data_IF_421476416888
#
_entry.id   IF_421476416888
#
_cell.length_a   1.000
_cell.length_b   1.000
_cell.length_c   1.000
_cell.angle_alpha   90.00
_cell.angle_beta   90.00
_cell.angle_gamma   90.00
#
_symmetry.space_group_name_H-M   'P 1'
#
loop_
_entity.id
_entity.type
_entity.pdbx_description
1 polymer ?
#
# COMPACT_ATOMS: atom_id res chain seq x y z
N UNK A 1 12.91 1.14 -16.59
CA UNK A 1 12.61 -0.48 -16.02
C UNK A 1 11.53 -0.68 -16.29
N UNK A 2 10.90 -1.63 -16.49
CA UNK A 2 9.14 -1.85 -16.68
C UNK A 2 8.60 -2.07 -15.31
N UNK A 3 7.93 -1.07 -14.25
CA UNK A 3 7.27 -1.56 -13.54
C UNK A 3 6.30 -2.72 -13.65
N UNK A 4 7.04 -3.70 -12.53
CA UNK A 4 6.07 -4.57 -12.50
C UNK A 4 4.98 -4.76 -11.45
N UNK A 5 4.03 -4.76 -12.15
CA UNK A 5 2.27 -4.83 -11.81
C UNK A 5 2.58 -5.46 -10.34
N UNK A 6 1.33 -5.29 -9.06
CA UNK A 6 1.29 -6.38 -8.59
C UNK A 6 1.18 -7.26 -9.03
N UNK A 7 -0.11 -7.24 -9.81
CA UNK A 7 -0.80 -8.21 -10.32
C UNK A 7 0.19 -9.60 -11.03
N UNK A 8 1.43 -9.02 -11.38
CA UNK A 8 2.35 -9.72 -12.00
C UNK A 8 3.54 -10.59 -11.34
N UNK A 9 3.13 -10.25 -10.29
CA UNK A 9 4.51 -10.69 -8.97
C UNK A 9 4.18 -12.01 -7.53
N UNK A 10 5.05 -13.03 -8.31
CA UNK A 10 4.74 -14.37 -7.11
C UNK A 10 4.92 -13.73 -5.69
N UNK A 11 4.32 -14.98 -5.00
CA UNK A 11 4.72 -14.48 -3.41
C UNK A 11 5.95 -14.46 -3.42
N UNK A 12 6.94 -14.51 -4.28
CA UNK A 12 8.78 -15.00 -3.61
C UNK A 12 8.94 -13.42 -4.49
N UNK A 13 8.47 -12.74 -5.43
CA UNK A 13 8.92 -11.78 -5.60
C UNK A 13 8.33 -10.62 -4.89
N UNK A 14 7.05 -10.87 -4.10
CA UNK A 14 6.50 -9.79 -3.25
C UNK A 14 7.21 -9.86 -1.75
N UNK A 15 7.45 -10.66 -1.39
CA UNK A 15 8.73 -11.12 -0.10
C UNK A 15 9.82 -10.01 -0.45
N UNK A 16 10.38 -10.18 -1.68
CA UNK A 16 11.81 -9.70 -2.00
C UNK A 16 11.41 -8.01 -1.68
N UNK A 17 10.53 -7.55 -2.58
CA UNK A 17 10.21 -6.24 -2.55
C UNK A 17 9.75 -5.66 -1.75
N UNK A 18 9.47 -6.35 -0.37
CA UNK A 18 9.77 -5.68 0.99
C UNK A 18 11.28 -5.12 1.58
N UNK A 19 11.89 -6.36 1.16
CA UNK A 19 12.98 -5.93 1.81
C UNK A 19 14.19 -4.99 0.74
N UNK A 20 13.55 -5.04 -0.38
CA UNK A 20 14.76 -4.22 -1.56
C UNK A 20 14.10 -2.77 -1.54
N UNK A 21 12.29 -3.18 -1.42
CA UNK A 21 12.28 -1.25 -1.72
C UNK A 21 12.02 -0.74 -0.60
N UNK A 22 11.33 -1.24 0.37
CA UNK A 22 10.79 -0.91 1.20
C UNK A 22 11.94 -0.45 2.52
N UNK A 23 12.35 -1.14 3.01
CA UNK A 23 13.37 -1.08 4.24
C UNK A 23 14.90 -0.74 3.87
N UNK A 24 14.94 -1.18 2.79
CA UNK A 24 16.91 -0.42 2.28
C UNK A 24 16.87 0.47 0.95
N UNK A 25 15.67 0.76 0.75
CA UNK A 25 15.49 2.30 0.43
C UNK A 25 16.12 2.40 -1.33
N UNK A 26 16.36 1.13 -2.25
CA UNK A 26 17.02 1.36 -2.83
C UNK A 26 16.31 1.72 -4.45
N UNK A 27 15.34 1.40 -4.36
CA UNK A 27 13.87 1.74 -5.49
C UNK A 27 13.05 2.64 -5.56
N UNK A 28 13.37 3.92 -5.11
CA UNK A 28 12.27 4.55 -5.06
C UNK A 28 12.79 6.31 -5.79
N UNK A 29 14.02 6.55 -5.26
CA UNK A 29 14.71 7.70 -5.20
C UNK A 29 14.48 8.65 -6.22
N UNK A 30 13.05 8.84 -7.06
CA UNK A 30 12.74 9.46 -8.28
C UNK A 30 11.67 10.48 -8.88
N UNK A 31 11.29 10.54 -7.56
CA UNK A 31 9.60 11.22 -7.26
C UNK A 31 10.38 12.59 -6.49
N UNK A 32 9.59 13.75 -7.01
CA UNK A 32 9.84 15.05 -5.65
C UNK A 32 9.72 14.95 -4.40
N UNK A 33 8.88 14.30 -3.89
CA UNK A 33 8.09 14.25 -3.34
C UNK A 33 9.04 13.16 -1.99
N UNK A 34 9.65 13.28 -0.76
CA UNK A 34 10.63 12.02 -0.13
C UNK A 34 9.47 10.81 -0.06
N UNK A 35 9.47 9.82 -0.54
CA UNK A 35 8.76 8.53 -0.43
C UNK A 35 9.08 8.26 1.03
N UNK A 36 7.74 7.81 1.19
CA UNK A 36 7.28 7.65 3.02
C UNK A 36 8.39 6.21 3.18
N UNK A 37 8.79 6.68 4.15
CA UNK A 37 10.27 5.56 4.93
C UNK A 37 9.37 4.53 5.74
N UNK A 38 9.70 3.32 4.96
CA UNK A 38 9.34 1.90 5.97
C UNK A 38 10.37 1.47 7.02
N UNK A 39 11.56 2.06 6.78
CA UNK A 39 12.77 1.82 8.06
C UNK A 39 12.04 1.99 9.21
N UNK A 40 11.58 0.94 9.99
CA UNK A 40 11.55 1.11 11.27
C UNK A 40 12.44 1.21 12.25
N UNK A 41 13.78 1.14 11.99
CA UNK A 41 14.75 0.88 12.64
C UNK A 41 15.20 1.41 13.99
N UNK A 42 15.18 2.69 13.57
CA UNK A 42 15.39 4.06 14.46
C UNK A 42 14.33 3.70 15.63
N UNK A 43 13.19 3.19 15.25
CA UNK A 43 11.83 3.38 16.49
C UNK A 43 12.00 2.55 17.10
N UNK A 44 12.61 1.21 16.46
CA UNK A 44 12.93 -0.04 17.81
C UNK A 44 13.97 0.21 18.59
N UNK A 45 14.91 0.81 17.83
CA UNK A 45 15.96 1.25 19.02
C UNK A 45 15.66 2.22 19.98
N UNK A 46 14.57 3.12 19.63
CA UNK A 46 14.11 3.75 20.36
C UNK A 46 13.42 3.45 21.48
N UNK A 47 12.87 2.54 21.17
CA UNK A 47 11.62 1.48 22.06
C UNK A 47 12.40 1.02 22.99
N UNK A 48 13.54 0.21 22.57
CA UNK A 48 14.44 -1.04 23.04
C UNK A 48 15.38 -0.17 24.41
N UNK A 49 15.66 1.15 24.02
CA UNK A 49 16.33 2.46 24.94
C UNK A 49 14.95 2.49 26.24
N UNK A 50 14.29 2.89 25.48
CA UNK A 50 13.43 2.90 26.80
C UNK A 50 13.22 2.36 27.55
N UNK A 51 13.17 0.52 27.62
CA UNK A 51 13.13 -0.61 27.92
C UNK A 51 14.65 -0.54 28.80
N UNK A 52 15.44 -0.69 28.59
CA UNK A 52 16.81 -1.29 28.85
C UNK A 52 17.14 0.05 29.62
N UNK A 53 16.72 1.45 29.74
CA UNK A 53 16.66 2.41 30.38
C UNK A 53 16.23 2.20 32.02
N UNK A 54 14.68 1.89 31.84
CA UNK A 54 13.74 1.47 32.55
C UNK A 54 14.37 0.13 33.74
N UNK A 55 14.55 -0.80 32.78
CA UNK A 55 15.42 -2.06 33.48
C UNK A 55 16.62 -1.65 34.39
N UNK A 56 17.38 -0.81 34.08
CA UNK A 56 18.76 -0.14 34.31
C UNK A 56 18.51 0.66 36.31
N UNK A 57 17.27 1.66 35.71
CA UNK A 57 17.23 2.44 37.12
C UNK A 57 16.48 1.34 38.23
N UNK A 58 16.23 -0.25 37.76
CA UNK A 58 15.52 -0.77 38.76
C UNK A 58 16.84 -1.69 39.53
N UNK A 59 17.54 -2.37 38.67
CA UNK A 59 18.29 -3.25 38.37
C UNK A 59 19.80 -2.96 39.02
N UNK A 60 20.40 -1.34 38.51
CA UNK A 60 21.32 -1.10 38.50
C UNK A 60 22.32 -1.37 37.22
N UNK A 61 22.72 -0.09 37.02
CA UNK A 61 23.99 0.02 35.65
C UNK A 61 24.41 -1.34 35.52
N UNK A 62 25.38 -1.60 36.30
CA UNK A 62 27.08 -2.54 36.23
C UNK A 62 26.13 -3.74 36.26
N UNK A 63 25.28 -4.48 37.18
CA UNK A 63 24.47 -5.60 37.07
C UNK A 63 23.42 -6.19 36.20
N UNK A 64 23.20 -5.18 34.95
CA UNK A 64 22.34 -5.27 34.12
C UNK A 64 22.77 -5.22 32.62
N UNK A 65 24.11 -4.53 32.37
CA UNK A 65 24.32 -3.93 31.40
C UNK A 65 24.62 -5.37 30.36
N UNK A 66 25.67 -6.28 31.10
CA UNK A 66 25.89 -7.60 30.43
C UNK A 66 24.30 -8.25 29.66
N UNK A 67 23.60 -8.55 31.05
CA UNK A 67 22.36 -9.50 30.54
C UNK A 67 21.59 -8.49 29.56
N UNK A 68 21.30 -7.33 29.51
CA UNK A 68 20.95 -6.67 28.29
C UNK A 68 21.50 -6.62 26.82
N UNK A 69 23.02 -6.65 26.99
CA UNK A 69 23.58 -6.92 25.97
C UNK A 69 23.31 -7.72 25.23
N UNK A 70 23.17 -9.15 25.58
CA UNK A 70 22.57 -10.57 25.35
C UNK A 70 21.66 -10.78 24.66
N UNK A 71 20.97 -9.95 25.11
CA UNK A 71 19.14 -9.99 24.34
C UNK A 71 18.97 -9.25 23.01
N UNK A 72 20.25 -8.63 22.93
CA UNK A 72 20.24 -8.06 21.24
C UNK A 72 20.81 -9.39 20.32
N UNK A 73 20.24 -9.36 19.10
CA UNK A 73 20.92 -10.68 18.44
C UNK A 73 21.26 -9.86 16.93
N UNK A 74 22.41 -10.26 16.58
CA UNK A 74 23.11 -9.71 15.76
C UNK A 74 24.47 -9.91 15.21
N UNK A 75 25.29 -10.47 13.54
CA UNK A 75 27.06 -10.47 13.26
C UNK A 75 27.28 -9.45 13.78
N UNK A 76 26.96 -8.36 14.05
CA UNK A 76 27.56 -6.79 14.03
C UNK A 76 27.98 -6.49 15.37
N UNK A 77 27.44 -7.09 16.46
CA UNK A 77 26.91 -6.46 18.10
C UNK A 77 28.02 -6.39 18.60
N UNK A 78 29.06 -5.02 18.17
CA UNK A 78 30.08 -4.52 18.81
C UNK A 78 30.15 -3.61 20.18
N UNK A 79 30.79 -3.59 21.12
CA UNK A 79 30.88 -2.96 22.11
C UNK A 79 30.84 -3.47 23.34
N UNK A 80 31.06 -2.54 24.53
CA UNK A 80 31.41 -3.07 26.12
C UNK A 80 30.08 -2.94 26.57
N UNK A 81 29.29 -2.12 26.26
CA UNK A 81 27.22 -1.99 26.35
C UNK A 81 26.50 -2.13 25.45
N UNK A 82 25.19 -2.59 26.01
CA UNK A 82 24.43 -2.22 24.88
C UNK A 82 23.97 -0.85 24.36
N UNK A 83 24.50 0.22 25.11
CA UNK A 83 24.24 1.75 24.90
C UNK A 83 25.24 2.09 23.90
N UNK A 84 26.48 1.57 23.83
CA UNK A 84 27.34 1.59 22.42
C UNK A 84 27.07 0.72 21.08
N UNK A 85 26.45 -0.41 21.74
CA UNK A 85 26.05 -1.23 20.71
C UNK A 85 24.85 -0.74 19.84
N UNK A 86 23.95 0.33 20.67
CA UNK A 86 22.99 1.19 19.43
C UNK A 86 23.27 2.31 19.10
N UNK A 87 24.88 2.61 18.83
CA UNK A 87 24.92 3.81 18.03
C UNK A 87 25.79 2.64 16.71
N UNK A 88 25.65 1.70 16.40
CA UNK A 88 26.16 1.12 15.73
C UNK A 88 25.21 -0.13 14.91
N UNK A 89 24.29 -0.72 15.76
CA UNK A 89 22.80 -1.54 15.71
C UNK A 89 22.14 -1.16 14.28
N UNK A 90 22.31 -1.94 13.14
CA UNK A 90 20.55 -1.57 12.70
C UNK A 90 20.47 -3.18 12.05
N UNK A 91 19.21 -2.61 13.29
CA UNK A 91 17.83 -3.59 12.80
C UNK A 91 17.40 -4.13 11.54
N UNK A 92 17.01 -3.20 10.60
CA UNK A 92 16.47 -3.11 9.35
C UNK A 92 17.41 -4.01 8.50
N UNK A 93 18.72 -4.14 8.70
CA UNK A 93 19.68 -4.61 7.47
C UNK A 93 19.42 -5.59 7.46
N UNK A 94 19.40 -6.49 8.74
CA UNK A 94 19.35 -8.46 8.89
C UNK A 94 18.06 -8.72 9.16
N UNK A 95 17.82 -9.19 8.21
CA UNK A 95 16.85 -9.96 7.26
C UNK A 95 15.98 -11.23 8.19
N UNK A 96 17.03 -11.76 9.17
CA UNK A 96 16.81 -12.94 10.07
C UNK A 96 16.40 -12.67 11.56
N UNK A 97 16.47 -11.33 11.59
CA UNK A 97 16.32 -11.44 13.53
C UNK A 97 14.96 -11.76 13.85
N UNK A 98 15.18 -12.37 14.67
CA UNK A 98 13.76 -12.64 15.40
C UNK A 98 13.31 -11.46 16.33
N UNK A 99 13.84 -10.21 16.93
CA UNK A 99 13.37 -9.30 17.07
C UNK A 99 12.94 -8.49 16.13
N UNK A 100 12.65 -8.25 15.03
CA UNK A 100 12.43 -7.61 13.95
C UNK A 100 11.55 -8.36 13.24
N UNK A 101 11.47 -9.52 12.98
CA UNK A 101 10.04 -10.31 12.39
C UNK A 101 8.90 -10.39 12.93
N UNK A 102 8.29 -9.77 13.26
CA UNK A 102 7.07 -9.64 13.71
C UNK A 102 6.79 -8.43 13.05
N UNK A 103 7.56 -7.44 12.83
CA UNK A 103 7.31 -6.27 12.24
C UNK A 103 7.42 -6.22 11.15
N UNK A 104 8.06 -7.34 10.17
CA UNK A 104 8.48 -7.64 9.05
C UNK A 104 7.77 -8.53 8.20
N UNK A 105 6.97 -9.25 9.40
CA UNK A 105 5.88 -10.04 8.99
C UNK A 105 4.69 -9.13 8.78
N UNK A 106 4.57 -8.47 9.71
CA UNK A 106 3.56 -7.62 9.36
C UNK A 106 3.40 -6.49 8.16
N UNK A 107 4.76 -6.26 7.96
CA UNK A 107 4.93 -5.13 6.79
C UNK A 107 4.63 -6.23 5.20
N UNK A 108 5.11 -7.16 4.97
CA UNK A 108 5.20 -8.56 3.95
C UNK A 108 3.42 -8.87 3.70
N UNK A 109 2.69 -9.10 4.87
CA UNK A 109 1.40 -9.16 5.29
C UNK A 109 0.45 -8.22 4.88
N UNK A 110 0.89 -6.55 5.63
CA UNK A 110 0.18 -5.91 5.37
C UNK A 110 0.16 -5.06 4.34
N UNK A 111 1.30 -4.89 3.40
CA UNK A 111 1.57 -4.17 2.07
C UNK A 111 1.00 -4.68 1.54
N UNK A 112 2.16 -6.54 1.33
CA UNK A 112 1.95 -6.84 -0.49
C UNK A 112 1.64 -8.37 0.02
N UNK A 113 0.38 -8.68 0.94
CA UNK A 113 -0.78 -9.70 0.99
C UNK A 113 -0.23 -11.03 0.92
N UNK A 114 0.92 -11.26 1.22
CA UNK A 114 1.93 -12.77 1.53
C UNK A 114 2.34 -13.28 2.93
N UNK A 115 2.27 -14.08 3.12
CA UNK A 115 3.44 -14.83 4.15
C UNK A 115 4.29 -15.20 3.84
N UNK A 116 5.21 -14.91 5.27
CA UNK A 116 6.85 -15.54 4.80
C UNK A 116 6.78 -16.87 4.26
N UNK A 117 7.95 -17.60 3.89
CA UNK A 117 8.43 -18.23 2.86
C UNK A 117 8.19 -19.64 3.63
N UNK A 118 8.39 -19.76 4.88
CA UNK A 118 8.84 -20.71 5.58
C UNK A 118 7.34 -21.01 6.19
N UNK A 119 6.23 -20.51 5.86
CA UNK A 119 4.52 -20.84 6.65
C UNK A 119 4.13 -21.67 5.32
N UNK A 120 3.85 -23.08 5.99
CA UNK A 120 3.20 -24.26 5.11
C UNK A 120 1.85 -23.42 4.98
N UNK A 121 1.46 -23.86 3.83
CA UNK A 121 0.37 -23.15 2.57
C UNK A 121 -1.27 -23.65 3.74
N UNK A 122 -0.66 -24.96 4.21
CA UNK A 122 -2.37 -25.12 5.34
C UNK A 122 -2.03 -24.37 6.69
N UNK A 123 -0.75 -23.49 7.07
CA UNK A 123 -1.13 -23.09 8.29
C UNK A 123 -1.24 -21.61 7.87
N UNK A 124 -1.26 -21.18 6.94
CA UNK A 124 -1.42 -19.80 6.84
C UNK A 124 -2.21 -19.02 7.14
N UNK A 125 -3.68 -19.32 7.43
CA UNK A 125 -5.12 -19.36 7.80
C UNK A 125 -4.98 -18.94 9.31
N UNK A 126 -3.92 -19.91 10.19
CA UNK A 126 -4.33 -19.89 11.69
C UNK A 126 -2.67 -18.61 11.53
N UNK A 127 -1.78 -18.79 10.92
CA UNK A 127 -0.70 -17.73 11.21
C UNK A 127 -1.26 -16.34 10.80
N UNK A 128 -1.78 -15.70 10.08
CA UNK A 128 -2.80 -14.81 9.64
C UNK A 128 -3.24 -14.19 10.84
N UNK A 129 -4.85 -14.90 11.78
CA UNK A 129 -4.94 -14.53 12.44
C UNK A 129 -4.06 -14.23 13.93
N UNK A 130 -3.23 -15.38 13.94
CA UNK A 130 -1.75 -15.33 14.89
C UNK A 130 -1.14 -14.09 14.76
N UNK A 131 -0.73 -13.54 14.16
CA UNK A 131 0.10 -12.34 13.24
C UNK A 131 -1.17 -11.17 13.95
N UNK A 132 -2.36 -11.20 13.73
CA UNK A 132 -3.12 -10.28 13.84
C UNK A 132 -3.23 -10.05 15.99
N UNK A 133 -3.66 -10.91 16.48
CA UNK A 133 -3.05 -10.91 17.57
C UNK A 133 -2.04 -10.65 18.53
N UNK A 134 -0.80 -11.13 17.68
CA UNK A 134 0.37 -10.18 18.39
C UNK A 134 1.02 -9.05 18.47
N UNK A 135 0.16 -8.31 16.99
CA UNK A 135 0.70 -7.07 16.73
C UNK A 135 -0.32 -6.72 17.68
N UNK A 136 -1.59 -6.75 18.16
CA UNK A 136 -2.45 -6.06 19.15
C UNK A 136 -1.80 -5.94 20.29
N UNK A 137 -1.20 -7.28 20.80
CA UNK A 137 -0.79 -7.06 22.01
C UNK A 137 0.56 -6.70 22.19
N UNK A 138 1.19 -6.65 21.00
CA UNK A 138 2.85 -5.83 20.52
C UNK A 138 2.07 -4.29 21.27
N UNK A 139 1.44 -3.94 20.31
CA UNK A 139 0.84 -2.61 20.54
C UNK A 139 0.41 -1.91 22.11
N UNK A 140 -0.50 -3.16 22.31
CA UNK A 140 -1.06 -3.43 24.05
C UNK A 140 0.06 -3.07 25.06
N UNK A 141 1.52 -3.58 24.72
CA UNK A 141 2.33 -3.74 26.03
C UNK A 141 3.40 -2.70 25.37
N UNK A 142 4.12 -2.02 23.87
CA UNK A 142 4.84 -1.57 23.53
C UNK A 142 4.42 0.26 23.29
N UNK A 143 3.27 0.20 23.09
CA UNK A 143 2.42 1.45 22.41
C UNK A 143 3.57 2.39 21.31
N UNK A 144 4.13 1.88 20.18
CA UNK A 144 4.30 2.60 19.49
C UNK A 144 3.94 4.15 19.50
N UNK A 145 4.86 4.65 18.40
CA UNK A 145 4.66 6.08 18.70
C UNK A 145 3.56 6.08 17.59
N UNK A 146 2.15 6.80 18.06
CA UNK A 146 1.01 7.10 17.27
C UNK A 146 1.33 7.29 15.84
N UNK A 147 1.15 6.97 14.81
CA UNK A 147 0.95 7.27 13.26
C UNK A 147 2.40 7.22 12.79
N UNK A 148 3.50 6.40 13.57
CA UNK A 148 5.26 6.42 13.47
C UNK A 148 5.00 5.09 12.61
N UNK A 149 6.59 4.90 11.74
CA UNK A 149 6.52 3.49 10.88
C UNK A 149 6.18 2.25 11.12
N UNK A 150 6.18 2.29 12.72
CA UNK A 150 6.05 0.54 13.45
C UNK A 150 4.34 0.54 13.89
N UNK A 151 3.96 1.45 13.94
CA UNK A 151 2.35 1.92 14.34
C UNK A 151 1.40 1.90 12.97
N UNK A 152 2.47 2.47 12.06
CA UNK A 152 1.61 2.43 10.35
C UNK A 152 1.36 0.64 9.91
N UNK A 153 2.89 0.06 10.27
CA UNK A 153 2.57 -1.27 9.72
C UNK A 153 1.77 -1.94 10.33
N UNK A 154 2.01 -2.02 11.49
CA UNK A 154 0.65 -2.68 12.25
C UNK A 154 -0.68 -2.39 11.91
N UNK A 155 -1.19 -1.30 11.55
CA UNK A 155 -2.42 -0.80 11.30
C UNK A 155 -2.63 -1.27 9.85
N UNK A 156 -1.62 -1.52 8.97
CA UNK A 156 -1.72 -1.73 7.54
C UNK A 156 -2.12 -3.49 7.66
N UNK A 157 -1.35 -4.16 8.40
CA UNK A 157 -1.57 -5.68 8.52
C UNK A 157 -3.16 -6.12 9.69
N UNK A 158 -3.51 -5.22 10.06
CA UNK A 158 -4.24 -5.32 10.71
C UNK A 158 -5.69 -4.86 10.14
N UNK A 159 -5.57 -3.69 9.14
CA UNK A 159 -6.64 -3.75 7.97
C UNK A 159 -6.74 -4.77 6.67
N UNK A 160 -5.40 -5.22 6.56
CA UNK A 160 -5.40 -6.39 5.75
C UNK A 160 -6.34 -7.67 6.21
N UNK A 161 -5.77 -8.15 7.15
CA UNK A 161 -6.39 -9.02 7.89
C UNK A 161 -8.07 -8.59 7.31
N UNK A 162 -8.56 -7.78 8.20
CA UNK A 162 -9.85 -6.84 8.29
C UNK A 162 -10.76 -6.95 6.75
N UNK A 163 -10.00 -6.29 5.59
CA UNK A 163 -10.08 -6.51 3.96
C UNK A 163 -9.99 -8.23 3.70
N UNK A 164 -9.08 -8.99 4.39
CA UNK A 164 -9.30 -10.81 3.58
C UNK A 164 -10.32 -11.19 4.18
N UNK A 165 -10.80 -10.44 5.62
CA UNK A 165 -11.84 -11.53 6.52
C UNK A 165 -13.03 -11.03 5.59
N UNK A 166 -13.15 -9.57 4.95
CA UNK A 166 -14.34 -8.70 4.75
C UNK A 166 -15.24 -8.22 6.15
N UNK A 167 -14.26 -8.43 7.43
CA UNK A 167 -15.15 -8.21 8.70
C UNK A 167 -14.28 -7.10 9.28
N UNK A 168 -15.11 -6.11 10.36
CA UNK A 168 -14.49 -5.26 11.13
C UNK A 168 -14.00 -4.03 10.17
N UNK A 169 -13.20 -2.95 10.61
CA UNK A 169 -12.95 -1.67 9.87
C UNK A 169 -11.67 -1.47 9.80
N UNK A 170 -11.70 -0.31 8.43
CA UNK A 170 -9.93 0.02 7.70
C UNK A 170 -9.88 1.39 8.25
N UNK A 171 -8.84 1.94 8.99
CA UNK A 171 -8.65 3.25 8.93
C UNK A 171 -8.26 4.16 7.69
N UNK A 172 -8.33 4.95 7.80
CA UNK A 172 -8.05 6.04 6.39
C UNK A 172 -6.71 6.48 5.82
N UNK A 173 -5.89 5.80 7.12
CA UNK A 173 -4.47 6.07 6.16
C UNK A 173 -4.08 4.70 5.53
N UNK A 174 -4.54 3.81 6.26
CA UNK A 174 -4.28 2.33 5.60
C UNK A 174 -4.93 2.23 4.35
N UNK A 175 -6.51 2.89 4.43
CA UNK A 175 -6.69 2.49 3.19
C UNK A 175 -6.50 3.19 1.85
N UNK A 176 -5.53 4.78 2.80
CA UNK A 176 -5.04 5.22 1.40
C UNK A 176 -3.77 5.07 0.83
N UNK A 177 -2.94 4.55 1.76
CA UNK A 177 -1.90 3.57 1.53
C UNK A 177 -1.88 2.30 0.66
N UNK A 178 -2.92 1.72 0.72
CA UNK A 178 -3.52 0.49 -0.31
C UNK A 178 -4.29 1.03 -1.31
N UNK A 179 -4.76 1.71 -1.25
CA UNK A 179 -5.45 2.67 -2.54
C UNK A 179 -4.69 3.45 -3.58
N UNK A 180 -3.63 3.43 -2.73
CA UNK A 180 -2.32 4.64 -3.86
C UNK A 180 -3.26 5.99 -3.69
N UNK A 181 -3.66 6.56 -2.74
CA UNK A 181 -4.05 7.63 -2.86
C UNK A 181 -3.34 8.54 -1.50
N UNK A 182 -4.24 9.94 -1.29
CA UNK A 182 -3.56 10.37 -0.59
C UNK A 182 -5.07 10.36 0.64
N UNK A 183 -5.03 10.42 1.95
CA UNK A 183 -6.13 10.37 2.72
C UNK A 183 -6.96 11.58 2.91
N UNK A 184 -6.66 12.70 1.81
CA UNK A 184 -7.91 13.67 1.80
C UNK A 184 -8.60 13.29 0.63
N UNK A 185 -7.99 12.47 -0.24
CA UNK A 185 -8.58 11.69 -1.47
C UNK A 185 -9.87 10.69 -1.14
N UNK A 186 -9.31 9.84 -0.08
CA UNK A 186 -9.98 8.65 0.71
C UNK A 186 -11.36 9.83 1.68
N UNK A 187 -11.34 11.07 2.21
CA UNK A 187 -11.70 11.52 2.77
C UNK A 187 -12.81 12.36 1.85
N UNK A 188 -12.76 12.70 0.72
CA UNK A 188 -13.40 13.49 -0.39
C UNK A 188 -14.55 12.37 -1.09
N UNK A 189 -13.70 11.18 -1.17
CA UNK A 189 -14.68 10.10 -1.35
C UNK A 189 -15.70 9.98 -0.74
N UNK A 190 -15.58 9.70 0.78
CA UNK A 190 -16.50 9.63 1.45
C UNK A 190 -17.94 10.75 2.14
N UNK A 191 -17.14 11.66 1.39
CA UNK A 191 -18.14 12.52 1.13
C UNK A 191 -19.21 12.94 0.28
N UNK A 192 -18.77 12.06 -0.98
CA UNK A 192 -19.78 12.07 -1.79
C UNK A 192 -21.58 11.17 -1.71
N UNK A 193 -21.91 11.66 -1.80
CA UNK A 193 -23.65 10.91 -2.12
C UNK A 193 -23.92 9.51 -2.41
N UNK A 194 -23.02 9.22 -3.74
CA UNK A 194 -22.79 8.26 -4.00
C UNK A 194 -21.10 7.93 -4.00
N UNK A 195 -20.91 7.11 -2.69
CA UNK A 195 -19.80 6.69 -2.22
C UNK A 195 -19.50 5.26 -2.31
N UNK A 196 -18.51 4.81 -3.08
CA UNK A 196 -18.07 3.35 -3.22
C UNK A 196 -17.64 2.82 -1.67
N UNK A 197 -17.17 3.73 -0.90
CA UNK A 197 -16.51 3.72 0.86
C UNK A 197 -17.80 4.01 1.21
N UNK A 198 -18.09 2.91 2.44
CA UNK A 198 -19.06 2.94 4.02
C UNK A 198 -18.09 3.13 4.98
N UNK A 199 -18.95 4.42 5.11
CA UNK A 199 -18.24 4.97 6.71
C UNK A 199 -18.40 4.24 7.90
N UNK A 200 -17.10 3.80 9.05
CA UNK A 200 -17.21 3.54 10.11
C UNK A 200 -16.98 4.15 10.84
N UNK A 201 -16.76 3.68 12.59
CA UNK A 201 -16.31 4.57 13.62
C UNK A 201 -14.90 5.01 13.50
N UNK A 202 -14.50 4.53 12.91
CA UNK A 202 -12.69 4.27 12.74
C UNK A 202 -11.99 4.88 11.46
N UNK A 203 -12.82 4.72 10.74
CA UNK A 203 -12.57 4.89 8.76
C UNK A 203 -13.72 4.36 7.63
N UNK A 204 -13.90 3.08 7.57
CA UNK A 204 -14.81 2.37 6.53
C UNK A 204 -14.60 1.15 7.13
N UNK A 205 -15.97 0.40 6.30
CA UNK A 205 -16.44 -0.60 6.04
C UNK A 205 -15.06 -1.71 5.60
N UNK A 206 -14.44 -2.24 6.82
CA UNK A 206 -13.79 -3.70 5.78
C UNK A 206 -14.46 -4.20 4.53
N UNK A 207 -15.64 -4.07 4.01
CA UNK A 207 -16.64 -5.00 3.16
C UNK A 207 -16.12 -4.14 2.04
N UNK A 208 -16.58 -2.84 2.42
CA UNK A 208 -16.17 -1.45 1.39
C UNK A 208 -14.71 -1.42 0.58
N UNK A 209 -14.44 -1.54 1.31
CA UNK A 209 -12.92 -1.63 1.10
C UNK A 209 -12.06 -2.32 0.47
N UNK A 210 -13.06 -3.63 0.97
CA UNK A 210 -12.18 -4.96 -0.17
C UNK A 210 -12.75 -4.34 -1.30
N UNK A 211 -14.02 -3.99 -1.79
CA UNK A 211 -14.83 -3.84 -3.26
C UNK A 211 -14.03 -2.55 -4.06
N UNK A 212 -13.81 -1.78 -2.96
CA UNK A 212 -13.50 -0.61 -3.72
C UNK A 212 -11.69 -0.67 -4.00
N UNK A 213 -10.86 -1.26 -3.07
CA UNK A 213 -9.57 -1.45 -3.54
C UNK A 213 -9.61 -3.20 -4.69
N UNK A 214 -10.54 -3.91 -5.23
CA UNK A 214 -10.36 -4.89 -6.27
C UNK A 214 -10.15 -4.17 -7.42
N UNK A 215 -9.25 -4.54 -7.90
CA UNK A 215 -8.29 -4.05 -9.12
C UNK A 215 -8.37 -2.79 -9.29
N UNK A 216 -7.85 -2.41 -8.44
CA UNK A 216 -6.65 -1.01 -8.15
C UNK A 216 -5.46 -1.51 -8.57
N UNK A 217 -4.60 -0.82 -9.45
CA UNK A 217 -3.18 -1.10 -9.64
C UNK A 217 -2.58 -0.75 -8.64
N UNK A 218 -2.55 -0.14 -7.96
CA UNK A 218 -1.44 -0.26 -6.41
C UNK A 218 -1.83 -0.55 -5.58
N UNK A 219 -2.78 -1.51 -5.47
CA UNK A 219 -3.17 -2.73 -4.59
C UNK A 219 -2.51 -3.82 -4.53
N UNK A 220 -1.67 -4.53 -4.15
CA UNK A 220 -1.76 -5.75 -4.16
C UNK A 220 -2.33 -6.46 -3.50
N UNK A 221 -3.26 -7.16 -3.70
CA UNK A 221 -4.32 -8.03 -3.17
C UNK A 221 -3.43 -9.22 -2.60
N UNK A 222 -4.20 -9.56 -1.40
CA UNK A 222 -4.05 -10.69 -0.88
C UNK A 222 -4.08 -12.07 -1.76
N UNK A 223 -2.51 -13.05 -2.17
CA UNK A 223 -2.20 -14.01 -2.04
C UNK A 223 -1.80 -15.21 -1.80
N UNK A 224 -1.80 -15.25 -0.13
CA UNK A 224 -1.14 -16.05 0.99
C UNK A 224 -2.14 -17.40 0.75
N UNK A 225 -3.32 -17.10 0.19
CA UNK A 225 -4.20 -18.65 -0.53
C UNK A 225 -3.76 -19.84 -1.06
N UNK A 226 -2.91 -18.97 -2.34
CA UNK A 226 -2.43 -19.26 -3.38
C UNK A 226 -1.21 -20.13 -2.80
N UNK A 227 -0.75 -21.25 -4.02
CA UNK A 227 0.53 -22.02 -3.86
C UNK A 227 1.72 -20.90 -4.33
N UNK A 228 2.68 -20.63 -3.81
CA UNK A 228 4.08 -19.73 -3.94
C UNK A 228 4.37 -20.02 -5.44
N UNK A 229 4.12 -20.87 -6.24
CA UNK A 229 4.58 -20.58 -7.26
C UNK A 229 3.77 -20.25 -8.74
N UNK A 230 1.87 -19.74 -7.91
CA UNK A 230 1.24 -19.60 -8.91
C UNK A 230 1.33 -18.03 -9.40
N UNK A 231 1.58 -17.47 -10.25
CA UNK A 231 1.07 -15.98 -10.42
C UNK A 231 -0.34 -15.71 -10.19
N UNK A 232 -0.15 -14.49 -9.54
CA UNK A 232 -1.66 -14.74 -9.46
C UNK A 232 -2.70 -14.07 -11.02
N UNK A 233 -3.42 -14.33 -11.44
CA UNK A 233 -4.35 -13.82 -12.27
C UNK A 233 -5.27 -12.54 -12.09
N UNK A 234 -4.57 -11.43 -12.88
CA UNK A 234 -5.20 -10.07 -12.62
C UNK A 234 -6.28 -10.24 -12.25
N UNK A 235 -7.05 -9.50 -10.80
CA UNK A 235 -8.54 -9.44 -10.64
C UNK A 235 -8.81 -8.63 -11.86
N UNK A 236 -10.07 -9.71 -12.31
CA UNK A 236 -10.87 -9.15 -13.35
C UNK A 236 -12.36 -8.57 -12.54
N UNK A 237 -12.20 -7.40 -12.37
CA UNK A 237 -13.85 -6.85 -12.10
C UNK A 237 -14.47 -7.80 -13.38
N UNK A 238 -15.75 -8.09 -12.01
CA UNK A 238 -17.14 -8.87 -12.79
C UNK A 238 -17.42 -8.47 -13.82
N UNK A 239 -16.69 -7.83 -15.30
CA UNK A 239 -17.28 -7.34 -16.50
C UNK A 239 -17.82 -8.57 -17.34
N UNK A 240 -18.98 -8.52 -17.41
CA UNK A 240 -19.61 -9.46 -18.37
C UNK A 240 -19.52 -9.29 -19.83
N UNK A 241 -18.77 -7.55 -20.39
CA UNK A 241 -18.42 -7.65 -21.80
C UNK A 241 -16.95 -7.30 -22.04
N UNK A 242 -16.87 -6.63 -22.79
CA UNK A 242 -15.58 -6.02 -23.45
C UNK A 242 -14.91 -5.15 -22.71
N UNK A 243 -13.82 -4.92 -22.02
CA UNK A 243 -12.95 -4.28 -21.36
C UNK A 243 -12.27 -3.09 -21.90
N UNK A 244 -12.98 -1.46 -21.46
CA UNK A 244 -11.63 -0.66 -22.14
C UNK A 244 -11.15 0.07 -21.03
N UNK A 245 -10.14 0.36 -21.23
CA UNK A 245 -9.19 1.80 -20.19
C UNK A 245 -9.30 3.14 -20.88
N UNK A 246 -9.71 3.67 -20.28
CA UNK A 246 -10.53 5.42 -20.50
C UNK A 246 -9.98 6.31 -19.70
N UNK A 247 -9.07 7.69 -19.97
CA UNK A 247 -8.78 8.26 -19.19
C UNK A 247 -9.74 9.46 -18.39
N UNK A 248 -9.33 9.37 -17.05
CA UNK A 248 -9.56 10.05 -16.19
C UNK A 248 -9.52 11.39 -15.83
N UNK A 249 -10.26 12.51 -15.53
CA UNK A 249 -9.62 13.79 -15.32
C UNK A 249 -9.72 13.96 -14.12
N UNK A 250 -9.39 15.23 -13.47
CA UNK A 250 -8.97 15.39 -12.15
C UNK A 250 -10.14 16.02 -11.12
N UNK A 251 -11.56 16.15 -11.60
CA UNK A 251 -12.48 16.23 -11.53
C UNK A 251 -13.43 14.86 -11.37
N UNK A 252 -12.83 13.41 -12.00
CA UNK A 252 -13.04 12.23 -11.86
C UNK A 252 -14.12 11.95 -13.17
N UNK A 253 -14.15 12.67 -13.96
CA UNK A 253 -15.05 12.49 -15.35
C UNK A 253 -14.17 11.68 -16.35
N UNK A 254 -14.98 10.86 -16.78
CA UNK A 254 -13.91 9.92 -17.70
C UNK A 254 -14.24 9.93 -19.20
N UNK A 255 -13.07 9.94 -20.54
CA UNK A 255 -13.64 9.53 -21.58
C UNK A 255 -14.53 8.58 -22.20
N UNK A 256 -15.96 9.13 -22.48
CA UNK A 256 -16.83 7.75 -22.95
C UNK A 256 -17.49 8.25 -23.80
N UNK A 257 -18.35 7.46 -24.24
CA UNK A 257 -18.65 7.34 -26.05
C UNK A 257 -20.03 8.60 -25.88
N UNK A 258 -20.53 9.10 -24.54
CA UNK A 258 -21.25 10.12 -24.68
C UNK A 258 -21.01 11.76 -25.17
N UNK A 259 -19.50 11.41 -25.22
CA UNK A 259 -18.37 12.54 -25.39
C UNK A 259 -18.55 13.11 -26.78
N UNK A 260 -19.34 12.19 -27.59
CA UNK A 260 -19.30 13.03 -29.56
C UNK A 260 -20.17 14.40 -29.29
N UNK A 261 -19.67 14.99 -29.85
CA UNK A 261 -20.26 16.43 -30.36
C UNK A 261 -20.03 16.31 -31.85
N UNK A 262 -21.50 16.54 -32.74
CA UNK A 262 -21.70 16.37 -33.84
C UNK A 262 -21.35 15.31 -34.65
N UNK A 263 -21.25 14.13 -34.16
CA UNK A 263 -20.57 13.03 -34.35
C UNK A 263 -19.27 12.99 -34.43
N UNK A 264 -18.50 13.91 -33.53
CA UNK A 264 -16.83 13.44 -33.79
C UNK A 264 -16.28 13.57 -32.39
N UNK A 265 -15.34 12.84 -31.85
CA UNK A 265 -14.27 13.11 -30.56
C UNK A 265 -13.31 14.32 -31.11
N UNK A 266 -13.18 15.05 -30.19
CA UNK A 266 -12.30 16.20 -30.02
C UNK A 266 -10.69 15.67 -28.79
N UNK A 267 -9.57 15.76 -29.78
CA UNK A 267 -8.45 14.83 -28.84
C UNK A 267 -7.36 15.85 -28.97
N UNK A 268 -6.57 16.21 -28.25
CA UNK A 268 -5.62 16.85 -28.25
C UNK A 268 -5.21 18.15 -27.46
N UNK A 269 -3.81 18.39 -27.25
CA UNK A 269 -3.45 19.73 -26.48
C UNK A 269 -4.17 21.07 -27.75
N UNK A 270 -4.62 22.04 -26.72
CA UNK A 270 -5.29 23.18 -27.40
C UNK A 270 -4.29 23.55 -28.41
N UNK A 271 -5.16 24.20 -29.61
CA UNK A 271 -4.29 24.80 -30.62
C UNK A 271 -3.34 23.07 -31.35
N UNK A 272 -3.66 21.90 -31.06
CA UNK A 272 -3.22 20.92 -31.48
C UNK A 272 -4.73 19.47 -31.73
N UNK A 273 -5.48 20.41 -31.54
CA UNK A 273 -6.65 19.07 -31.32
C UNK A 273 -6.77 18.46 -33.11
N UNK A 274 -7.42 16.83 -32.49
CA UNK A 274 -7.75 16.06 -33.46
C UNK A 274 -9.14 15.37 -33.22
N UNK A 275 -9.86 15.84 -34.83
CA UNK A 275 -11.12 14.91 -34.69
C UNK A 275 -11.13 13.53 -35.08
N UNK A 276 -11.85 12.25 -34.18
CA UNK A 276 -11.73 11.56 -34.65
C UNK A 276 -13.42 11.10 -34.74
N UNK A 277 -13.94 9.75 -35.80
CA UNK A 277 -15.13 9.88 -35.78
C UNK A 277 -16.11 8.39 -35.29
N UNK A 278 -14.76 7.80 -34.69
CA UNK A 278 -15.38 6.82 -33.81
C UNK A 278 -14.70 7.10 -32.09
N UNK A 279 -15.30 6.33 -31.15
CA UNK A 279 -14.60 6.25 -30.32
C UNK A 279 -13.41 5.48 -29.86
N UNK A 280 -13.33 4.78 -30.97
CA UNK A 280 -12.48 3.36 -30.45
C UNK A 280 -11.37 4.11 -31.06
N UNK A 281 -10.94 4.92 -32.30
CA UNK A 281 -10.18 5.79 -33.03
C UNK A 281 -9.68 7.22 -31.96
N UNK A 282 -10.58 7.78 -31.28
CA UNK A 282 -10.24 8.62 -30.33
C UNK A 282 -10.09 7.83 -29.10
N UNK A 283 -10.55 6.83 -28.37
CA UNK A 283 -8.89 6.04 -27.29
C UNK A 283 -8.02 5.95 -27.56
N UNK A 284 -7.77 5.52 -29.00
CA UNK A 284 -6.69 5.03 -29.50
C UNK A 284 -5.32 5.89 -29.55
N UNK A 285 -5.76 7.13 -30.27
CA UNK A 285 -5.11 8.58 -30.03
C UNK A 285 -5.05 8.54 -28.84
N UNK A 286 -5.61 8.86 -27.68
CA UNK A 286 -5.30 9.21 -26.06
C UNK A 286 -4.73 8.30 -24.97
N UNK A 287 -4.36 6.95 -25.79
CA UNK A 287 -3.22 5.97 -25.69
C UNK A 287 -2.17 6.19 -26.06
N UNK A 288 -2.04 7.02 -26.90
CA UNK A 288 -0.40 7.14 -27.48
C UNK A 288 0.00 8.54 -27.05
N UNK A 289 -1.03 9.60 -26.31
CA UNK A 289 -0.02 10.47 -25.83
C UNK A 289 0.48 10.58 -24.47
N UNK A 290 1.39 11.45 -24.39
CA UNK A 290 2.05 11.24 -23.08
C UNK A 290 1.35 11.82 -21.74
N UNK A 291 0.15 12.66 -22.42
CA UNK A 291 -1.13 13.19 -21.64
C UNK A 291 -1.85 13.75 -22.42
N UNK A 292 -3.29 12.56 -22.12
CA UNK A 292 -4.65 12.61 -22.27
C UNK A 292 -5.03 14.11 -22.16
N UNK A 293 -5.55 14.67 -23.36
CA UNK A 293 -6.22 15.40 -23.45
C UNK A 293 -7.73 15.21 -24.32
N UNK A 294 -8.65 15.91 -23.81
CA UNK A 294 -10.12 15.72 -24.25
C UNK A 294 -10.66 16.59 -24.24
N UNK A 295 -12.19 16.94 -25.07
CA UNK A 295 -12.88 17.98 -24.98
C UNK A 295 -13.78 17.36 -24.74
N UNK A 296 -14.93 17.87 -23.13
CA UNK A 296 -16.11 17.48 -22.74
C UNK A 296 -16.83 18.87 -22.22
N UNK A 297 -18.10 18.88 -22.22
CA UNK A 297 -18.95 19.93 -21.05
C UNK A 297 -18.53 20.35 -19.80
N UNK A 298 -18.60 21.21 -19.67
CA UNK A 298 -18.17 21.18 -18.19
C UNK A 298 -20.27 21.66 -17.48
N UNK A 299 -20.27 21.96 -15.76
CA UNK A 299 -21.84 21.92 -15.50
C UNK A 299 -22.81 23.15 -15.98
N UNK A 300 -22.22 23.95 -16.49
CA UNK A 300 -22.44 24.90 -17.26
C UNK A 300 -23.27 25.01 -18.80
N UNK A 301 -22.41 23.54 -19.22
CA UNK A 301 -22.98 23.16 -20.93
C UNK A 301 -21.28 23.81 -21.39
N UNK A 302 -20.64 24.33 -21.34
CA UNK A 302 -19.38 24.56 -21.74
C UNK A 302 -18.35 23.94 -21.82
N UNK A 303 -18.00 23.73 -23.55
CA UNK A 303 -16.72 22.35 -23.87
C UNK A 303 -15.43 23.11 -23.30
N UNK A 304 -14.77 22.43 -22.80
CA UNK A 304 -13.07 22.76 -22.83
C UNK A 304 -12.37 21.64 -22.83
N UNK A 305 -11.35 22.15 -22.76
CA UNK A 305 -10.25 20.81 -22.96
C UNK A 305 -9.61 20.35 -21.44
N UNK A 306 -9.34 19.18 -21.29
CA UNK A 306 -9.89 18.58 -19.56
C UNK A 306 -8.41 17.42 -19.86
N UNK A 307 -7.18 17.76 -19.05
CA UNK A 307 -5.99 16.62 -19.01
C UNK A 307 -6.76 15.41 -17.95
N UNK A 308 -5.95 14.46 -18.68
CA UNK A 308 -6.32 13.18 -17.94
C UNK A 308 -5.36 12.71 -17.00
N UNK A 309 -5.69 12.29 -15.90
CA UNK A 309 -4.58 12.50 -14.61
C UNK A 309 -4.52 10.69 -14.08
N UNK A 310 -5.64 10.29 -14.26
CA UNK A 310 -5.47 8.72 -14.02
C UNK A 310 -6.24 7.57 -15.50
N UNK A 311 -6.36 6.53 -15.12
CA UNK A 311 -7.22 5.15 -16.49
C UNK A 311 -7.97 4.57 -15.15
N UNK A 312 -8.74 4.68 -15.60
CA UNK A 312 -9.96 3.79 -14.99
C UNK A 312 -10.30 2.36 -16.16
N UNK A 313 -10.19 1.39 -15.75
CA UNK A 313 -11.08 0.33 -16.62
C UNK A 313 -12.45 -0.10 -16.00
N UNK A 314 -13.09 0.46 -17.82
CA UNK A 314 -14.45 -0.06 -17.82
C UNK A 314 -15.07 -1.13 -18.75
N UNK A 315 -16.63 -1.31 -18.12
CA UNK A 315 -17.22 -2.12 -18.97
C UNK A 315 -17.41 -1.11 -20.61
N UNK A 316 -17.36 -1.89 -21.70
CA UNK A 316 -18.07 -1.14 -22.98
C UNK A 316 -19.26 -1.62 -22.90
N UNK A 317 -20.00 -0.52 -22.64
CA UNK A 317 -21.83 -0.50 -22.64
C UNK A 317 -22.55 -0.62 -24.39
#
# INVERSE_FOLDING_TARGET
MTTTLPENMTAADRRQAWFENELTGYARSGTSEAPMSWDYGDEIIEILTGHFLALEKILGAEEIAGPLFTLLHGPDVEGETWRETFETYQPTLTQEWTGTLLIDNAGIYGLYGVTPAEIAHSDRASWVEDLARRLAAFRADVHPVPGGVIDRITNLALARRAIDAREGEVDLVSMALLGGVTEGRVRNILSGSESPLERSAQGVTAVSAADWLKGRKEYFASIWQMPNEVTPEPPSADFTGEVIFVPVAGDGSTFGPELARNGHYTVGAKGAEVQYTTFDAALAALHRMDTPRWRRPNPAGNWGIVSGRDWKRIEKK
#
